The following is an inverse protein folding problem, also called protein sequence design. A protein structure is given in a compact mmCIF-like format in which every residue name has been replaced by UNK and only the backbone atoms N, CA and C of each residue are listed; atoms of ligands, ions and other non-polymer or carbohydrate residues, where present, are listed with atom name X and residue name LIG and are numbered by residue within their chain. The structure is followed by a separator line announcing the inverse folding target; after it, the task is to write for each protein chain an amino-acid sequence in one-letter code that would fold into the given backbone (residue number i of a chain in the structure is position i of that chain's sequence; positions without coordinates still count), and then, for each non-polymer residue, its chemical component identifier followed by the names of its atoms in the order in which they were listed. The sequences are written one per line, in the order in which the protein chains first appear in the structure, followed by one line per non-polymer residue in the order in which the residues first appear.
data_IF_910128328673
#
_entry.id   IF_910128328673
#
_cell.length_a   1.000
_cell.length_b   1.000
_cell.length_c   1.000
_cell.angle_alpha   90.00
_cell.angle_beta   90.00
_cell.angle_gamma   90.00
#
_symmetry.space_group_name_H-M   'P 1'
#
loop_
_entity.id
_entity.type
_entity.pdbx_description
1 polymer ?
#
# COMPACT_ATOMS: atom_id res chain seq x y z
N UNK A 1 -25.50 29.69 17.97
CA UNK A 1 -24.10 29.32 17.93
C UNK A 1 -24.10 28.98 19.42
N UNK A 2 -24.36 27.24 19.79
CA UNK A 2 -23.89 27.02 21.32
C UNK A 2 -22.51 26.84 21.78
N UNK A 3 -21.93 27.30 22.79
CA UNK A 3 -20.89 27.35 23.41
C UNK A 3 -20.42 25.81 23.91
N UNK A 4 -19.86 25.68 23.29
CA UNK A 4 -18.49 23.82 23.66
C UNK A 4 -18.06 24.22 24.44
N UNK A 5 -18.37 23.91 25.95
CA UNK A 5 -17.49 24.16 26.84
C UNK A 5 -16.31 23.31 26.81
N UNK A 6 -15.29 23.77 26.72
CA UNK A 6 -14.16 22.57 26.78
C UNK A 6 -13.83 22.27 28.05
N UNK A 7 -13.83 21.13 28.46
CA UNK A 7 -13.88 20.14 29.53
C UNK A 7 -12.30 20.01 29.84
N UNK A 8 -11.45 20.49 30.90
CA UNK A 8 -10.17 20.31 30.75
C UNK A 8 -9.47 19.09 30.88
N UNK A 9 -8.53 19.27 30.23
CA UNK A 9 -7.33 17.89 30.24
C UNK A 9 -7.07 17.73 31.79
N UNK A 10 -7.96 16.25 32.29
CA UNK A 10 -7.18 15.66 33.25
C UNK A 10 -6.11 15.28 32.92
N UNK A 11 -4.99 16.36 33.85
CA UNK A 11 -3.85 16.11 34.05
C UNK A 11 -3.97 15.25 35.53
N UNK A 12 -3.92 13.91 35.65
CA UNK A 12 -3.57 13.02 36.86
C UNK A 12 -2.11 13.57 37.31
N UNK A 13 -2.55 14.28 38.79
CA UNK A 13 -1.42 14.57 39.66
C UNK A 13 -0.79 13.42 39.75
N UNK A 14 -0.01 13.13 39.04
CA UNK A 14 1.12 12.15 39.56
C UNK A 14 1.46 12.72 41.16
N UNK A 15 1.42 11.74 42.37
CA UNK A 15 2.19 11.90 43.35
C UNK A 15 3.62 11.84 43.32
N UNK A 16 4.36 12.89 43.48
CA UNK A 16 5.89 13.09 43.19
C UNK A 16 6.54 11.71 43.97
N UNK A 17 6.23 10.75 44.88
CA UNK A 17 6.49 9.61 44.94
C UNK A 17 6.20 8.02 44.91
N UNK A 18 5.94 8.02 43.60
CA UNK A 18 5.32 6.73 43.05
C UNK A 18 7.03 6.02 42.37
N UNK A 19 7.09 4.59 43.41
CA UNK A 19 8.09 3.85 42.77
C UNK A 19 8.23 3.91 41.74
N UNK A 20 9.48 3.34 40.76
CA UNK A 20 9.26 2.70 39.90
C UNK A 20 8.67 1.61 39.48
N UNK A 21 8.87 0.69 40.79
CA UNK A 21 8.32 -1.15 40.49
C UNK A 21 6.25 -0.52 40.86
N UNK A 22 6.00 0.12 41.63
CA UNK A 22 4.44 0.60 41.82
C UNK A 22 4.13 0.90 40.35
N UNK A 23 5.21 1.45 39.46
CA UNK A 23 4.39 2.04 38.20
C UNK A 23 4.38 1.15 37.19
N UNK A 24 5.14 -0.05 37.24
CA UNK A 24 4.87 -1.06 36.56
C UNK A 24 3.99 -1.97 36.83
N UNK A 25 3.79 -2.70 38.27
CA UNK A 25 2.90 -3.27 38.30
C UNK A 25 1.84 -2.98 37.85
N UNK A 26 1.09 -1.21 38.00
CA UNK A 26 0.04 -0.95 37.33
C UNK A 26 -0.08 -0.88 35.96
N UNK A 27 1.68 -1.15 35.12
CA UNK A 27 1.11 -1.43 33.65
C UNK A 27 1.12 -2.76 33.36
N UNK A 28 1.36 -3.56 34.77
CA UNK A 28 1.35 -5.02 34.30
C UNK A 28 -0.67 -5.41 34.60
N UNK A 29 -1.06 -4.59 35.27
CA UNK A 29 -2.61 -4.76 35.64
C UNK A 29 -3.28 -4.11 34.50
N UNK A 30 -2.75 -3.16 33.73
CA UNK A 30 -3.46 -2.38 32.48
C UNK A 30 -2.78 -3.40 31.32
N UNK A 31 -1.87 -3.86 31.01
CA UNK A 31 -1.81 -5.20 30.11
C UNK A 31 -2.85 -6.17 30.12
N UNK A 32 -3.02 -7.13 31.32
CA UNK A 32 -3.78 -7.94 31.64
C UNK A 32 -5.20 -7.42 31.35
N UNK A 33 -5.89 -6.48 31.27
CA UNK A 33 -7.22 -5.84 30.59
C UNK A 33 -6.83 -5.84 29.17
N UNK A 34 -5.80 -4.89 28.89
CA UNK A 34 -5.49 -4.86 27.09
C UNK A 34 -5.53 -6.63 26.25
N UNK A 35 -4.96 -7.13 26.82
CA UNK A 35 -4.95 -8.80 26.46
C UNK A 35 -6.49 -9.18 26.64
N UNK A 36 -7.34 -9.21 27.35
CA UNK A 36 -8.91 -9.41 27.81
C UNK A 36 -9.46 -8.99 26.71
N UNK A 37 -9.46 -7.38 26.60
CA UNK A 37 -10.37 -6.79 25.75
C UNK A 37 -10.02 -7.45 24.03
N UNK A 38 -8.62 -7.40 23.63
CA UNK A 38 -8.06 -8.07 22.47
C UNK A 38 -8.85 -9.39 22.47
N UNK A 39 -8.62 -10.14 23.32
CA UNK A 39 -9.47 -11.69 23.06
C UNK A 39 -10.84 -11.71 22.71
N UNK A 40 -11.65 -10.49 23.76
CA UNK A 40 -13.16 -10.37 23.38
C UNK A 40 -13.39 -10.14 22.39
N UNK A 41 -12.54 -8.65 21.45
CA UNK A 41 -12.41 -8.78 20.44
C UNK A 41 -12.40 -9.36 18.90
N UNK A 42 -11.31 -10.74 19.50
CA UNK A 42 -10.91 -11.77 18.31
C UNK A 42 -12.20 -12.29 18.42
N UNK A 43 -13.32 -13.21 19.37
CA UNK A 43 -14.19 -13.79 19.73
C UNK A 43 -15.28 -13.06 18.44
N UNK A 44 -15.46 -12.41 18.86
CA UNK A 44 -16.47 -10.87 18.12
C UNK A 44 -16.21 -11.10 16.35
N UNK A 45 -14.54 -10.91 16.27
CA UNK A 45 -14.50 -11.19 14.97
C UNK A 45 -14.77 -12.51 14.19
N UNK A 46 -14.10 -13.52 15.13
CA UNK A 46 -14.67 -15.15 14.68
C UNK A 46 -16.53 -15.13 14.17
N UNK A 47 -17.22 -14.52 15.19
CA UNK A 47 -18.35 -15.02 15.16
C UNK A 47 -18.89 -14.30 13.95
N UNK A 48 -18.27 -12.93 13.75
CA UNK A 48 -18.46 -12.36 12.32
C UNK A 48 -18.24 -12.65 10.77
N UNK A 49 -16.98 -13.78 11.24
CA UNK A 49 -16.55 -14.48 9.90
C UNK A 49 -17.07 -15.54 9.87
N UNK A 50 -18.00 -16.62 10.94
CA UNK A 50 -18.52 -17.28 10.89
C UNK A 50 -20.28 -17.14 9.93
N UNK A 51 -20.45 -15.99 10.48
CA UNK A 51 -21.68 -15.18 10.03
C UNK A 51 -21.71 -14.77 8.36
N UNK A 52 -20.43 -14.43 8.02
CA UNK A 52 -19.99 -13.87 6.62
C UNK A 52 -19.66 -15.40 5.43
N UNK A 53 -19.31 -16.38 6.36
CA UNK A 53 -19.04 -17.70 5.15
C UNK A 53 -20.66 -18.37 5.20
N UNK A 54 -21.53 -17.97 5.82
CA UNK A 54 -22.84 -18.64 6.04
C UNK A 54 -23.47 -17.22 4.70
N UNK A 55 -23.24 -16.30 4.72
CA UNK A 55 -24.00 -15.87 3.74
C UNK A 55 -22.82 -14.95 2.49
N UNK A 56 -21.83 -15.99 2.42
CA UNK A 56 -21.03 -15.78 1.10
C UNK A 56 -20.09 -14.28 0.99
N UNK A 57 -20.24 -13.68 2.03
CA UNK A 57 -20.10 -12.13 2.28
C UNK A 57 -18.23 -12.09 2.29
N UNK A 58 -17.73 -10.88 1.74
CA UNK A 58 -16.24 -10.65 1.85
C UNK A 58 -15.64 -10.93 3.38
N UNK A 59 -14.37 -11.35 3.72
CA UNK A 59 -13.84 -11.19 4.57
C UNK A 59 -13.22 -10.33 5.17
N UNK A 60 -12.23 -9.89 3.93
CA UNK A 60 -11.79 -8.12 3.58
C UNK A 60 -12.27 -7.22 2.53
N UNK A 61 -12.69 -6.58 3.76
CA UNK A 61 -13.34 -5.05 3.49
C UNK A 61 -12.88 -4.17 3.56
N UNK A 62 -11.61 -3.31 2.50
CA UNK A 62 -10.77 -2.27 2.70
C UNK A 62 -11.50 -0.86 3.54
N UNK A 63 -13.51 -0.35 2.82
CA UNK A 63 -13.65 0.39 3.75
C UNK A 63 -13.56 0.25 4.67
N UNK A 64 -14.08 -0.58 5.32
CA UNK A 64 -14.33 -0.82 6.80
C UNK A 64 -13.14 -0.61 7.93
N UNK A 65 -12.00 -1.64 7.18
CA UNK A 65 -10.51 -1.13 8.06
C UNK A 65 -10.42 0.52 7.67
N UNK A 66 -10.62 0.59 7.00
CA UNK A 66 -10.06 2.57 6.77
C UNK A 66 -11.06 3.39 7.96
N UNK A 67 -12.23 2.89 7.83
CA UNK A 67 -12.88 3.42 8.82
C UNK A 67 -12.54 3.39 10.31
N UNK A 68 -11.75 1.85 10.41
CA UNK A 68 -11.67 1.60 12.11
C UNK A 68 -10.39 2.34 12.20
N UNK A 69 -9.50 2.42 11.71
CA UNK A 69 -8.06 3.03 11.38
C UNK A 69 -8.42 4.64 11.50
N UNK A 70 -9.26 5.31 11.08
CA UNK A 70 -9.48 7.01 10.89
C UNK A 70 -10.18 6.80 12.49
N UNK A 71 -11.65 6.18 12.92
CA UNK A 71 -11.84 6.18 14.36
C UNK A 71 -10.97 5.70 15.39
N UNK A 72 -9.78 4.88 15.37
CA UNK A 72 -9.14 4.75 16.44
C UNK A 72 -7.72 6.31 16.53
N UNK A 73 -7.77 6.53 15.86
CA UNK A 73 -6.73 7.50 15.12
C UNK A 73 -7.30 9.01 15.72
N UNK A 74 -8.37 9.32 15.81
CA UNK A 74 -9.54 10.20 16.41
C UNK A 74 -9.57 10.26 18.12
N UNK A 75 -10.12 8.71 17.99
CA UNK A 75 -10.03 8.81 19.63
C UNK A 75 -8.94 8.72 20.94
N UNK A 76 -7.42 8.23 19.91
CA UNK A 76 -6.14 8.81 20.56
C UNK A 76 -6.29 10.51 21.12
N UNK A 77 -6.65 10.48 22.51
CA UNK A 77 -5.85 12.12 23.16
C UNK A 77 -4.85 11.85 24.12
N UNK A 78 -4.25 10.26 24.01
CA UNK A 78 -2.72 10.85 25.08
C UNK A 78 -1.84 10.78 24.65
N UNK A 79 -0.67 10.30 24.87
CA UNK A 79 0.89 10.63 24.58
C UNK A 79 1.19 9.95 22.94
N UNK A 80 0.43 8.84 22.83
CA UNK A 80 0.91 7.72 21.57
C UNK A 80 -0.13 8.81 20.57
N UNK A 81 1.30 9.01 19.83
CA UNK A 81 0.77 9.17 18.48
C UNK A 81 -0.42 8.69 17.33
N UNK A 82 -0.91 9.64 16.84
CA UNK A 82 -2.11 8.63 15.51
C UNK A 82 -1.61 7.93 14.49
N UNK A 83 0.05 7.50 14.58
CA UNK A 83 0.66 6.92 13.30
C UNK A 83 0.93 5.97 14.24
N UNK A 84 1.47 5.77 15.81
CA UNK A 84 1.22 4.73 16.59
C UNK A 84 -0.09 3.87 16.56
N UNK A 85 -0.90 4.54 16.92
CA UNK A 85 -2.63 3.65 17.52
C UNK A 85 -2.59 2.90 16.24
N UNK A 86 -2.62 3.98 14.76
CA UNK A 86 -2.75 3.45 13.29
C UNK A 86 -2.10 2.22 13.56
N UNK A 87 -0.77 2.13 13.68
CA UNK A 87 0.24 0.65 13.54
C UNK A 87 -0.20 -0.65 13.96
N UNK A 88 -0.42 -0.17 15.67
CA UNK A 88 -1.15 -1.10 16.80
C UNK A 88 -2.35 -1.80 16.23
N UNK A 89 -3.49 -1.19 15.58
CA UNK A 89 -4.75 -1.54 15.36
C UNK A 89 -4.71 -2.13 13.99
N UNK A 90 -3.48 -1.87 12.88
CA UNK A 90 -3.37 -2.58 11.78
C UNK A 90 -3.13 -4.01 12.23
N UNK A 91 -1.76 -4.61 13.36
CA UNK A 91 -2.18 -5.58 13.69
C UNK A 91 -3.12 -6.15 14.13
N UNK A 92 -3.81 -5.61 15.22
CA UNK A 92 -5.14 -6.13 15.63
C UNK A 92 -6.27 -6.58 14.84
N UNK A 93 -6.20 -5.94 13.62
CA UNK A 93 -7.06 -5.94 12.53
C UNK A 93 -6.44 -7.26 11.87
N UNK A 94 -5.29 -7.09 11.15
CA UNK A 94 -4.33 -8.41 10.28
C UNK A 94 -4.79 -9.59 11.50
N UNK A 95 -4.50 -9.75 12.91
CA UNK A 95 -4.55 -10.52 13.85
C UNK A 95 -6.08 -11.39 13.91
N UNK A 96 -6.92 -10.13 13.78
CA UNK A 96 -8.45 -10.99 13.65
C UNK A 96 -9.02 -11.30 12.54
N UNK A 97 -8.54 -10.53 11.52
CA UNK A 97 -9.29 -11.47 10.29
C UNK A 97 -8.38 -12.94 9.86
N UNK A 98 -7.36 -12.88 10.40
CA UNK A 98 -6.89 -14.41 10.09
C UNK A 98 -7.27 -15.19 11.02
N UNK A 99 -8.38 -15.25 11.85
CA UNK A 99 -9.03 -15.70 12.38
C UNK A 99 -10.56 -16.05 12.09
N UNK A 100 -10.77 -15.09 11.00
CA UNK A 100 -12.10 -15.79 10.10
C UNK A 100 -11.65 -16.54 8.76
N UNK A 101 -10.41 -16.24 8.46
CA UNK A 101 -9.85 -16.86 7.41
C UNK A 101 -8.48 -16.70 6.96
N UNK A 102 -7.38 -17.59 6.63
CA UNK A 102 -5.84 -16.59 6.05
C UNK A 102 -6.44 -16.24 4.79
N UNK A 103 -5.52 -14.99 5.09
CA UNK A 103 -5.63 -14.14 3.93
C UNK A 103 -4.50 -14.82 2.79
N UNK A 104 -4.33 -14.95 2.12
CA UNK A 104 -3.31 -15.03 0.80
C UNK A 104 -2.79 -14.12 0.17
N UNK A 105 -2.15 -13.57 0.30
CA UNK A 105 -2.08 -12.18 -1.16
C UNK A 105 -0.39 -12.09 -1.65
N UNK A 106 -0.58 -12.42 -3.03
CA UNK A 106 0.43 -12.48 -4.15
C UNK A 106 1.16 -11.49 -4.30
N UNK A 107 2.00 -10.85 -4.52
CA UNK A 107 2.72 -9.94 -4.56
C UNK A 107 4.26 -9.61 -5.60
N UNK A 108 4.80 -8.75 -6.61
CA UNK A 108 5.76 -8.97 -7.00
C UNK A 108 7.08 -8.84 -6.51
N UNK A 109 7.99 -9.36 -6.95
CA UNK A 109 9.12 -9.21 -6.28
C UNK A 109 9.45 -10.12 -5.14
N UNK A 110 10.85 -10.44 -4.58
CA UNK A 110 11.01 -11.30 -3.51
C UNK A 110 11.31 -10.63 -1.92
N UNK A 111 11.33 -11.47 -1.59
CA UNK A 111 11.03 -10.81 0.28
C UNK A 111 12.19 -9.44 0.54
N UNK A 112 11.80 -8.55 1.18
CA UNK A 112 11.86 -7.37 1.28
C UNK A 112 11.90 -6.03 0.44
N UNK A 113 11.79 -6.79 -0.76
CA UNK A 113 11.57 -5.77 -2.23
C UNK A 113 9.95 -4.85 -1.77
N UNK A 114 10.17 -3.74 -1.85
CA UNK A 114 9.45 -2.62 -1.62
C UNK A 114 7.82 -3.05 -2.12
N UNK A 115 7.16 -3.90 -2.81
CA UNK A 115 6.34 -4.62 -2.80
C UNK A 115 5.90 -5.13 -1.53
N UNK A 116 6.65 -6.24 -1.38
CA UNK A 116 6.85 -6.86 -0.07
C UNK A 116 6.38 -5.71 1.21
N UNK A 117 7.15 -5.09 1.28
CA UNK A 117 6.89 -4.10 2.38
C UNK A 117 5.73 -3.33 1.94
N UNK A 118 5.04 -3.05 1.35
CA UNK A 118 3.77 -2.47 0.90
C UNK A 118 2.41 -3.37 1.07
N UNK A 119 3.03 -4.93 1.00
CA UNK A 119 2.18 -5.83 1.53
C UNK A 119 1.40 -6.09 2.63
N UNK A 120 2.86 -6.37 3.14
CA UNK A 120 2.89 -6.04 4.86
C UNK A 120 2.80 -5.10 5.75
N UNK A 121 2.88 -4.01 5.12
CA UNK A 121 1.88 -2.54 5.72
C UNK A 121 0.52 -2.36 5.24
N UNK A 122 0.10 -2.83 4.62
CA UNK A 122 -1.48 -2.63 4.30
C UNK A 122 -2.23 -3.99 4.89
N UNK A 123 -1.62 -5.72 4.48
CA UNK A 123 -2.18 -6.27 5.30
C UNK A 123 -1.54 -7.28 6.63
N UNK A 124 -0.86 -6.59 7.46
CA UNK A 124 -0.33 -7.01 8.86
C UNK A 124 0.22 -8.06 8.42
N UNK A 125 0.91 -8.48 9.74
CA UNK A 125 2.11 -9.81 10.03
C UNK A 125 1.41 -10.94 9.77
N UNK A 126 0.22 -11.24 10.11
CA UNK A 126 -1.07 -12.50 10.02
C UNK A 126 -1.23 -12.70 8.50
N UNK A 127 -1.22 -12.11 7.69
CA UNK A 127 -1.87 -12.44 6.06
C UNK A 127 -0.41 -13.39 5.48
N UNK A 128 -0.67 -14.31 4.96
CA UNK A 128 0.65 -15.42 4.13
C UNK A 128 0.99 -14.54 2.66
N UNK A 129 2.07 -14.02 3.05
CA UNK A 129 2.62 -13.16 1.60
C UNK A 129 3.36 -14.47 0.84
N UNK A 130 2.81 -14.17 -0.60
CA UNK A 130 3.66 -15.22 -1.39
C UNK A 130 3.93 -14.13 -2.59
N UNK A 131 5.71 -14.36 -2.67
CA UNK A 131 6.42 -13.60 -3.55
C UNK A 131 6.33 -14.31 -5.00
N UNK A 132 6.48 -13.45 -6.16
CA UNK A 132 6.16 -14.08 -7.38
C UNK A 132 7.09 -13.36 -8.19
N UNK A 133 7.69 -14.18 -9.22
CA UNK A 133 8.45 -13.33 -10.10
C UNK A 133 8.39 -12.16 -10.98
N UNK A 134 7.03 -12.15 -11.60
CA UNK A 134 6.52 -11.15 -12.27
C UNK A 134 5.19 -10.67 -12.03
N UNK A 135 4.74 -9.61 -12.23
CA UNK A 135 3.65 -8.51 -12.14
C UNK A 135 2.50 -9.53 -12.63
N UNK A 136 2.82 -10.27 -13.81
CA UNK A 136 1.95 -11.40 -14.55
C UNK A 136 1.72 -12.56 -13.82
N UNK A 137 2.36 -13.22 -13.08
CA UNK A 137 2.36 -14.41 -11.93
C UNK A 137 1.35 -13.82 -10.94
N UNK A 138 1.33 -12.29 -10.26
CA UNK A 138 0.65 -12.04 -9.21
C UNK A 138 -1.09 -12.08 -9.69
N UNK A 139 -1.01 -11.27 -11.29
CA UNK A 139 -2.58 -11.77 -11.84
C UNK A 139 -3.00 -13.06 -12.41
N UNK A 140 -2.05 -14.12 -12.62
CA UNK A 140 -2.49 -15.52 -12.58
C UNK A 140 -2.37 -16.18 -11.13
N UNK A 141 -2.23 -16.16 -9.94
CA UNK A 141 -2.29 -16.61 -8.76
C UNK A 141 -3.48 -16.16 -8.19
N UNK A 142 -4.12 -15.12 -8.20
CA UNK A 142 -5.38 -14.08 -8.09
C UNK A 142 -6.74 -14.96 -9.39
N UNK A 143 -6.33 -15.09 -10.53
CA UNK A 143 -7.14 -15.26 -11.55
C UNK A 143 -6.88 -16.92 -11.23
N UNK A 144 -6.21 -17.84 -10.48
CA UNK A 144 -6.69 -19.20 -10.31
C UNK A 144 -6.66 -19.37 -9.01
N UNK A 145 -7.68 -18.23 -8.07
CA UNK A 145 -7.64 -18.21 -6.64
C UNK A 145 -6.85 -19.20 -5.87
N UNK A 146 -5.01 -19.28 -6.38
CA UNK A 146 -4.63 -19.90 -5.25
C UNK A 146 -3.70 -18.75 -4.89
N UNK A 147 -4.03 -17.17 -4.49
CA UNK A 147 -4.42 -16.23 -3.94
C UNK A 147 -5.01 -15.05 -4.01
N UNK A 148 -6.10 -14.59 -2.64
CA UNK A 148 -7.11 -14.09 -2.48
C UNK A 148 -7.30 -12.94 -3.04
N UNK A 149 -6.35 -12.39 -3.17
CA UNK A 149 -5.89 -10.72 -3.51
C UNK A 149 -4.31 -10.81 -4.15
N UNK A 150 -3.97 -9.79 -5.27
CA UNK A 150 -2.75 -9.61 -5.79
C UNK A 150 -2.19 -7.80 -5.54
N UNK A 151 -1.27 -7.60 -4.51
CA UNK A 151 -0.82 -6.17 -5.12
C UNK A 151 0.50 -6.05 -5.46
N UNK A 152 0.37 -4.84 -6.89
CA UNK A 152 1.54 -4.83 -7.67
C UNK A 152 1.51 -2.79 -7.68
N UNK A 153 2.67 -2.61 -8.08
CA UNK A 153 3.18 -1.47 -8.26
C UNK A 153 1.96 -1.18 -9.61
N UNK A 154 1.67 0.96 -9.41
CA UNK A 154 1.07 1.03 -10.94
C UNK A 154 1.69 2.25 -10.94
N UNK A 155 2.26 2.88 -10.23
CA UNK A 155 2.56 4.24 -10.60
C UNK A 155 3.84 4.75 -9.21
N UNK A 156 5.00 5.18 -9.88
CA UNK A 156 5.99 6.10 -9.11
C UNK A 156 6.09 7.43 -9.52
N UNK A 157 6.30 8.45 -7.93
CA UNK A 157 6.44 9.45 -8.14
C UNK A 157 7.49 10.51 -8.63
N UNK A 158 8.84 9.66 -9.25
CA UNK A 158 9.96 9.88 -9.64
C UNK A 158 10.15 9.40 -11.43
N UNK A 159 9.08 7.79 -11.12
CA UNK A 159 9.82 6.88 -12.29
C UNK A 159 8.38 7.30 -13.34
N UNK A 160 7.48 7.78 -12.46
CA UNK A 160 6.03 7.79 -13.38
C UNK A 160 5.43 6.15 -13.38
N UNK A 161 4.99 6.04 -14.25
CA UNK A 161 3.64 4.51 -14.44
C UNK A 161 4.56 3.41 -14.90
N UNK A 162 4.19 2.72 -13.78
CA UNK A 162 4.32 0.98 -14.40
C UNK A 162 3.14 0.24 -15.46
N UNK A 163 3.97 0.61 -16.61
CA UNK A 163 3.40 0.47 -18.19
C UNK A 163 2.49 -0.97 -17.96
N UNK A 164 3.87 -1.95 -17.41
CA UNK A 164 2.96 -3.54 -17.25
C UNK A 164 1.50 -3.73 -16.68
N UNK A 165 1.67 -2.87 -15.42
CA UNK A 165 0.88 -3.33 -14.84
C UNK A 165 -0.42 -3.20 -15.27
N UNK A 166 -0.82 -1.40 -16.26
CA UNK A 166 -1.67 -1.18 -16.90
C UNK A 166 -1.77 -1.76 -18.08
N UNK A 167 -1.24 -2.73 -18.56
CA UNK A 167 -1.44 -3.72 -19.96
C UNK A 167 -2.38 -4.84 -19.19
N UNK A 168 -1.72 -5.11 -18.32
CA UNK A 168 -2.42 -6.41 -17.58
C UNK A 168 -3.66 -6.64 -16.63
N UNK A 169 -4.00 -5.11 -16.45
CA UNK A 169 -5.21 -4.67 -15.90
C UNK A 169 -6.72 -4.77 -17.31
N UNK A 170 -5.76 -4.55 -18.28
CA UNK A 170 -6.35 -4.63 -19.69
C UNK A 170 -6.66 -6.03 -20.16
N UNK A 171 -5.83 -6.71 -20.22
CA UNK A 171 -6.13 -8.16 -20.58
C UNK A 171 -7.23 -8.93 -19.26
N UNK A 172 -6.23 -9.02 -17.99
CA UNK A 172 -7.33 -9.89 -17.10
C UNK A 172 -8.82 -9.31 -17.04
N UNK A 173 -9.66 -10.39 -16.16
CA UNK A 173 -11.11 -10.00 -15.77
C UNK A 173 -10.70 -9.46 -14.18
N UNK A 174 -9.62 -9.36 -13.78
CA UNK A 174 -9.48 -9.16 -12.33
C UNK A 174 -10.19 -7.72 -11.88
N UNK A 175 -10.32 -7.07 -10.75
CA UNK A 175 -10.76 -5.99 -10.52
C UNK A 175 -10.05 -5.42 -9.64
N UNK A 176 -9.68 -4.09 -9.87
CA UNK A 176 -8.84 -3.18 -8.52
C UNK A 176 -9.62 -2.95 -7.57
N UNK A 177 -9.04 -3.68 -6.45
CA UNK A 177 -10.37 -4.24 -4.89
C UNK A 177 -9.68 -2.86 -4.03
N UNK A 178 -8.69 -2.33 -3.99
CA UNK A 178 -7.92 -0.81 -2.94
C UNK A 178 -6.65 -0.51 -3.73
N UNK A 179 -6.34 0.67 -3.20
CA UNK A 179 -5.31 0.73 -3.15
C UNK A 179 -3.79 1.13 -1.64
N UNK A 180 -3.17 1.26 -2.11
CA UNK A 180 -2.13 1.67 -1.15
C UNK A 180 -1.14 2.32 -1.34
N UNK A 181 -0.72 3.09 -0.89
CA UNK A 181 0.51 4.29 -0.70
C UNK A 181 1.51 3.68 0.00
N UNK A 182 3.08 3.84 -0.47
CA UNK A 182 4.23 3.71 0.16
C UNK A 182 5.21 4.77 0.07
N UNK A 183 5.76 5.44 1.09
CA UNK A 183 6.61 6.36 1.01
C UNK A 183 8.04 5.41 1.25
N UNK A 184 8.83 5.50 -0.04
CA UNK A 184 10.03 4.79 -0.49
C UNK A 184 11.15 5.65 0.21
N UNK A 185 11.65 5.21 1.20
CA UNK A 185 13.30 5.20 1.92
C UNK A 185 13.79 4.13 1.43
N UNK A 186 15.00 4.63 1.11
CA UNK A 186 16.20 3.74 1.12
C UNK A 186 17.09 3.40 2.11
N UNK A 187 17.70 2.63 2.60
CA UNK A 187 18.69 2.65 4.05
C UNK A 187 20.26 1.88 3.44
N UNK A 188 21.37 2.33 4.14
CA UNK A 188 22.40 1.76 3.35
C UNK A 188 22.52 0.38 4.75
N UNK A 189 22.30 -0.83 4.64
CA UNK A 189 22.37 -2.21 4.84
C UNK A 189 23.82 -2.43 5.39
N UNK A 190 24.24 -3.36 6.42
CA UNK A 190 25.26 -3.96 5.81
C UNK A 190 25.24 -5.16 6.97
N UNK A 191 26.13 -6.45 7.14
CA UNK A 191 25.62 -7.10 8.58
C UNK A 191 27.14 -7.09 9.22
N UNK A 192 28.10 -6.23 9.45
CA UNK A 192 29.07 -6.25 10.24
C UNK A 192 28.64 -4.90 10.91
N UNK A 193 27.50 -4.16 10.60
CA UNK A 193 27.13 -2.52 11.61
C UNK A 193 27.96 -1.74 11.46
N UNK A 194 29.32 -1.24 10.67
CA UNK A 194 30.26 -0.42 10.64
C UNK A 194 30.51 -0.33 9.22
N UNK A 195 30.53 1.20 9.09
CA UNK A 195 30.96 2.19 7.89
C UNK A 195 31.76 1.78 6.90
N UNK A 196 33.09 1.51 8.02
CA UNK A 196 34.45 1.43 7.45
C UNK A 196 34.25 0.16 6.72
N UNK A 197 34.11 -1.61 7.05
CA UNK A 197 33.96 -2.21 6.54
C UNK A 197 33.10 -2.57 5.15
N UNK A 198 32.80 -1.08 4.72
CA UNK A 198 32.45 -1.13 3.17
C UNK A 198 32.86 -1.26 2.73
N UNK A 199 33.55 -1.88 1.17
CA UNK A 199 34.18 -1.59 0.15
C UNK A 199 33.31 -1.67 -1.21
N UNK A 200 32.28 -1.82 -1.18
CA UNK A 200 31.60 -2.26 -2.64
C UNK A 200 29.60 -1.56 -1.83
N UNK A 201 29.56 -0.86 -2.23
CA UNK A 201 27.89 -0.56 -2.29
C UNK A 201 27.28 -1.46 -3.29
N UNK A 202 25.95 -1.92 -3.59
CA UNK A 202 25.24 -2.70 -4.31
C UNK A 202 23.62 -2.03 -4.36
N UNK A 203 23.07 -1.99 -4.84
CA UNK A 203 22.19 -1.98 -5.36
C UNK A 203 21.07 -1.95 -6.90
N UNK A 204 19.81 -1.73 -6.99
CA UNK A 204 19.24 -1.56 -8.22
C UNK A 204 19.84 -0.06 -8.78
N UNK A 205 20.00 -0.04 -10.10
CA UNK A 205 20.40 1.36 -10.99
C UNK A 205 19.82 2.61 -10.37
N UNK A 206 18.43 2.11 -10.21
CA UNK A 206 17.60 3.59 -9.74
C UNK A 206 17.29 3.46 -8.06
N UNK A 207 17.79 2.92 -7.50
CA UNK A 207 18.21 3.63 -5.68
C UNK A 207 19.47 3.79 -5.64
N UNK A 208 20.63 3.55 -6.63
CA UNK A 208 21.79 4.19 -6.67
C UNK A 208 21.98 5.47 -7.26
N UNK A 209 20.80 5.92 -7.96
CA UNK A 209 20.75 7.06 -8.62
C UNK A 209 20.16 7.96 -7.27
N UNK A 210 19.00 7.70 -7.11
CA UNK A 210 17.95 8.37 -5.77
C UNK A 210 19.42 8.52 -4.55
N UNK A 211 20.45 8.10 -4.40
CA UNK A 211 21.32 8.31 -3.33
C UNK A 211 22.45 8.21 -3.69
N UNK A 212 22.77 8.93 -4.68
CA UNK A 212 23.92 9.61 -5.24
C UNK A 212 24.45 10.52 -4.45
N UNK A 213 24.25 11.54 -4.05
CA UNK A 213 24.55 12.57 -3.61
C UNK A 213 25.32 11.87 -1.94
N UNK A 214 24.43 11.34 -1.44
CA UNK A 214 24.70 10.71 -0.29
C UNK A 214 26.18 9.99 -0.33
N UNK A 215 25.72 8.75 -1.05
CA UNK A 215 27.19 7.80 -1.76
C UNK A 215 28.26 8.38 -1.96
N UNK A 216 28.17 9.30 -2.52
CA UNK A 216 29.67 10.41 -3.03
C UNK A 216 29.90 11.36 -1.73
N UNK A 217 29.14 11.47 -1.23
CA UNK A 217 30.25 12.27 0.30
C UNK A 217 30.95 11.38 1.29
N UNK A 218 29.87 10.08 1.51
CA UNK A 218 30.40 9.25 2.79
C UNK A 218 31.21 8.07 2.06
N UNK A 219 31.20 7.93 0.65
CA UNK A 219 32.36 6.67 0.06
C UNK A 219 33.37 7.23 -1.00
N UNK A 220 34.28 7.76 -1.06
CA UNK A 220 34.86 8.52 -1.88
C UNK A 220 35.58 7.30 -2.90
N UNK A 221 35.79 5.82 -2.13
CA UNK A 221 36.44 5.03 -2.80
C UNK A 221 35.85 3.49 -2.85
N UNK A 222 34.55 3.46 -2.41
CA UNK A 222 33.77 2.80 -2.73
C UNK A 222 33.20 1.74 -4.21
N UNK A 223 33.89 0.51 -4.27
CA UNK A 223 32.79 0.00 -5.86
C UNK A 223 31.81 -0.05 -5.33
N UNK A 224 31.03 0.80 -6.50
CA UNK A 224 29.44 0.32 -6.72
C UNK A 224 29.22 -0.69 -7.98
N UNK A 225 27.99 -1.16 -7.66
CA UNK A 225 27.90 -2.38 -8.28
C UNK A 225 26.45 -2.00 -8.37
N UNK A 226 25.91 -2.19 -9.54
CA UNK A 226 24.00 -3.13 -9.92
C UNK A 226 23.57 -4.11 -10.10
N UNK A 227 22.51 -4.06 -9.86
CA UNK A 227 22.12 -5.10 -9.54
C UNK A 227 20.59 -5.34 -9.44
N UNK A 228 19.79 -6.44 -9.85
CA UNK A 228 18.68 -6.57 -10.35
C UNK A 228 17.45 -5.36 -9.34
N UNK A 229 17.38 -5.86 -8.40
CA UNK A 229 17.10 -5.37 -7.41
C UNK A 229 17.02 -5.47 -6.15
N UNK A 230 16.63 -3.95 -5.34
CA UNK A 230 17.33 -4.14 -3.99
C UNK A 230 17.19 -4.72 -2.98
N UNK A 231 16.04 -5.78 -2.93
CA UNK A 231 16.37 -7.15 -2.38
C UNK A 231 17.34 -8.03 -2.73
N UNK A 232 17.69 -7.95 -3.88
CA UNK A 232 19.02 -8.74 -4.30
C UNK A 232 20.06 -8.68 -3.85
N UNK A 233 20.61 -6.85 -3.83
CA UNK A 233 21.55 -6.52 -2.72
C UNK A 233 21.43 -6.55 -1.37
N UNK A 234 20.38 -6.56 -0.72
CA UNK A 234 20.14 -6.88 0.52
C UNK A 234 21.13 -8.13 0.67
N UNK A 235 20.16 -9.39 0.29
CA UNK A 235 20.97 -10.56 -0.14
C UNK A 235 22.19 -10.96 0.16
N UNK A 236 22.92 -10.20 -1.32
CA UNK A 236 24.69 -10.06 -1.13
C UNK A 236 25.24 -9.96 0.35
N UNK A 237 24.47 -8.47 0.89
CA UNK A 237 25.07 -8.32 1.84
C UNK A 237 24.66 -9.24 2.96
N UNK A 238 24.00 -9.99 3.13
CA UNK A 238 23.95 -10.70 4.34
C UNK A 238 25.27 -11.97 3.85
N UNK A 239 25.90 -12.01 2.49
CA UNK A 239 26.78 -13.05 2.45
C UNK A 239 28.00 -12.20 3.04
N UNK A 240 28.69 -11.21 2.54
CA UNK A 240 29.87 -10.74 2.64
C UNK A 240 29.71 -8.97 3.42
N UNK A 241 30.27 -9.28 4.25
CA UNK A 241 30.54 -8.08 5.48
C UNK A 241 31.25 -7.28 4.25
N UNK A 242 31.92 -6.85 3.34
CA UNK A 242 32.22 -5.87 2.92
C UNK A 242 31.57 -5.58 1.71
N UNK A 243 30.27 -5.91 1.94
CA UNK A 243 29.24 -5.11 0.89
C UNK A 243 27.82 -4.63 1.70
N UNK A 244 27.99 -3.19 1.50
CA UNK A 244 26.66 -2.02 1.80
C UNK A 244 25.77 -2.26 1.13
N UNK A 245 24.63 -2.61 1.04
CA UNK A 245 23.01 -2.85 0.54
C UNK A 245 22.12 -1.75 0.63
N UNK A 246 22.13 -0.98 -0.36
CA UNK A 246 21.01 0.15 -0.74
C UNK A 246 19.74 -0.62 -0.89
N UNK A 247 19.00 -0.60 0.37
CA UNK A 247 17.66 -1.04 0.78
C UNK A 247 16.22 -0.80 1.24
N UNK A 248 15.08 -1.66 1.57
CA UNK A 248 13.66 -1.29 2.32
C UNK A 248 14.21 -1.52 3.57
N UNK A 249 13.93 -1.04 4.49
CA UNK A 249 14.19 -1.00 6.27
C UNK A 249 13.56 -2.70 6.52
N UNK A 250 12.98 -3.04 5.52
CA UNK A 250 12.29 -4.94 5.77
C UNK A 250 13.43 -5.71 5.36
N UNK A 251 14.29 -5.29 4.86
CA UNK A 251 15.62 -5.86 4.37
C UNK A 251 16.64 -6.27 6.14
N UNK A 252 16.81 -5.37 6.69
CA UNK A 252 17.34 -5.59 8.34
C UNK A 252 16.50 -6.86 8.67
N UNK A 253 15.28 -6.88 8.74
CA UNK A 253 14.65 -8.17 9.45
C UNK A 253 14.62 -9.77 8.70
N UNK A 254 14.46 -9.38 7.80
CA UNK A 254 14.69 -10.85 6.42
C UNK A 254 15.91 -11.45 6.26
N UNK A 255 16.90 -10.39 6.40
CA UNK A 255 18.43 -10.85 5.75
C UNK A 255 18.96 -10.67 6.99
N UNK A 256 18.90 -10.05 8.68
CA UNK A 256 19.80 -10.43 9.71
C UNK A 256 20.56 -9.11 9.29
N UNK A 257 20.12 -7.72 8.82
CA UNK A 257 21.44 -6.88 8.29
C UNK A 257 21.13 -5.80 9.20
N UNK A 258 22.13 -5.10 9.47
CA UNK A 258 22.12 -3.57 10.15
C UNK A 258 21.74 -2.81 9.39
N UNK A 259 20.83 -1.42 9.90
CA UNK A 259 20.93 -0.43 9.51
C UNK A 259 21.97 0.55 9.33
N UNK A 260 23.14 0.70 8.59
CA UNK A 260 23.75 1.73 8.90
C UNK A 260 23.80 3.02 8.73
N UNK A 261 22.81 3.17 8.03
CA UNK A 261 22.60 4.96 7.80
C UNK A 261 20.86 4.65 7.13
N UNK A 262 19.88 5.38 7.69
CA UNK A 262 18.47 5.70 7.18
C UNK A 262 18.54 6.94 6.63
N UNK A 263 17.34 6.56 5.42
CA UNK A 263 16.62 7.40 4.77
C UNK A 263 17.65 8.18 3.86
N UNK A 264 18.70 7.50 3.01
CA UNK A 264 19.93 8.29 2.52
C UNK A 264 18.97 8.58 1.25
N UNK A 265 18.53 8.72 0.85
CA UNK A 265 17.87 9.29 -0.50
C UNK A 265 17.90 11.17 -0.79
N UNK A 266 18.16 11.44 -2.04
CA UNK A 266 18.93 12.72 -1.94
C UNK A 266 17.65 13.33 -1.91
N UNK A 267 16.14 13.28 -2.30
CA UNK A 267 14.97 13.33 -2.05
C UNK A 267 13.99 12.47 -1.48
N UNK A 268 13.58 12.88 -0.55
CA UNK A 268 12.35 12.77 0.26
C UNK A 268 10.93 12.14 -0.32
N UNK A 269 10.45 12.69 -1.26
CA UNK A 269 8.81 12.83 -2.03
C UNK A 269 9.18 11.53 -2.86
N UNK A 270 9.57 10.57 -2.64
CA UNK A 270 9.25 9.37 -3.73
C UNK A 270 7.99 8.24 -3.07
N UNK A 271 6.86 8.33 -3.72
CA UNK A 271 5.71 7.53 -3.17
C UNK A 271 5.46 6.87 -3.83
N UNK A 272 5.40 5.49 -3.64
CA UNK A 272 4.85 4.52 -4.76
C UNK A 272 3.69 4.21 -4.75
N UNK A 273 2.50 4.66 -5.58
CA UNK A 273 1.09 3.85 -5.53
C UNK A 273 1.24 2.32 -6.02
N UNK A 274 0.37 1.78 -4.93
CA UNK A 274 0.23 -0.15 -5.33
C UNK A 274 -1.12 0.20 -5.75
N UNK A 275 -1.58 -0.90 -6.43
CA UNK A 275 -2.93 -1.69 -6.43
C UNK A 275 -3.32 -2.84 -5.67
N UNK A 276 -4.37 -3.10 -5.05
CA UNK A 276 -4.70 -4.27 -4.86
C UNK A 276 -5.38 -4.88 -5.45
N UNK A 277 -5.59 -5.97 -6.79
CA UNK A 277 -6.16 -6.74 -7.44
C UNK A 277 -7.15 -7.93 -6.57
N UNK A 278 -8.25 -8.09 -7.36
CA UNK A 278 -9.03 -9.33 -6.54
C UNK A 278 -9.90 -9.70 -7.68
N UNK A 279 -10.89 -10.68 -7.33
CA UNK A 279 -12.00 -11.51 -8.31
C UNK A 279 -13.11 -10.94 -8.10
N UNK A 280 -13.10 -10.02 -7.10
CA UNK A 280 -14.44 -9.38 -7.12
C UNK A 280 -14.45 -7.77 -7.03
N UNK A 281 -15.39 -7.50 -7.01
CA UNK A 281 -15.69 -5.82 -6.94
C UNK A 281 -15.55 -5.02 -5.17
N UNK A 282 -15.10 -4.18 -5.42
CA UNK A 282 -15.28 -3.76 -3.77
C UNK A 282 -16.23 -3.00 -3.41
N UNK A 283 -16.69 -3.61 -1.88
CA UNK A 283 -18.03 -2.51 -1.95
C UNK A 283 -17.84 -1.24 -1.72
N UNK A 284 -18.63 -0.74 -1.88
CA UNK A 284 -18.69 0.92 -1.61
C UNK A 284 -18.43 1.53 0.08
N UNK A 285 -17.47 2.35 0.08
CA UNK A 285 -17.29 3.37 1.00
C UNK A 285 -17.70 4.39 1.14
N UNK A 286 -18.54 5.01 0.68
CA UNK A 286 -18.35 6.74 0.90
C UNK A 286 -17.73 7.35 0.35
N UNK A 287 -16.30 7.35 0.20
CA UNK A 287 -15.58 7.94 -0.42
C UNK A 287 -14.65 7.20 -1.26
N UNK A 288 -14.87 6.84 -2.23
CA UNK A 288 -14.22 6.12 -3.41
C UNK A 288 -13.54 6.46 -4.34
N UNK A 289 -12.87 5.79 -5.06
CA UNK A 289 -12.34 6.00 -6.56
C UNK A 289 -12.90 5.25 -7.56
N UNK A 290 -13.12 5.72 -8.80
CA UNK A 290 -12.83 4.50 -9.71
C UNK A 290 -11.80 4.77 -10.88
N UNK A 291 -11.49 3.26 -11.07
CA UNK A 291 -10.71 3.34 -12.46
C UNK A 291 -11.43 2.87 -13.67
N UNK A 292 -10.82 3.58 -15.02
CA UNK A 292 -11.54 2.40 -16.08
C UNK A 292 -10.28 3.11 -17.13
N UNK A 293 -10.79 2.26 -18.30
CA UNK A 293 -9.84 2.38 -19.73
C UNK A 293 -10.84 2.42 -20.91
N UNK A 294 -10.33 3.93 -21.41
CA UNK A 294 -11.43 3.55 -22.88
C UNK A 294 -10.23 3.57 -24.13
N UNK A 295 -10.91 3.27 -25.21
CA UNK A 295 -10.41 3.62 -26.38
C UNK A 295 -11.41 4.62 -27.69
N UNK A 296 -10.86 5.29 -27.97
CA UNK A 296 -11.84 5.94 -28.97
C UNK A 296 -11.38 6.56 -30.59
N UNK A 297 -11.91 6.83 -31.53
CA UNK A 297 -11.39 7.06 -32.71
C UNK A 297 -11.07 8.41 -32.55
N UNK A 298 -9.38 8.26 -33.75
CA UNK A 298 -8.84 9.31 -33.33
C UNK A 298 -8.94 10.71 -34.09
N UNK A 299 -9.63 11.54 -33.55
CA UNK A 299 -10.31 12.95 -34.25
C UNK A 299 -10.14 13.91 -33.47
N UNK A 300 -9.59 15.32 -33.98
CA UNK A 300 -9.97 16.59 -33.19
C UNK A 300 -11.04 17.02 -31.84
N UNK A 301 -10.98 16.98 -31.11
CA UNK A 301 -11.26 17.29 -29.64
C UNK A 301 -12.20 16.23 -29.16
N UNK A 302 -11.59 15.05 -29.43
CA UNK A 302 -12.26 13.87 -28.72
C UNK A 302 -12.39 13.48 -27.48
N UNK A 303 -11.35 14.08 -27.20
CA UNK A 303 -10.59 14.15 -25.35
C UNK A 303 -11.38 14.65 -24.59
N UNK A 304 -11.81 16.29 -24.94
CA UNK A 304 -12.44 17.09 -24.61
C UNK A 304 -13.96 16.71 -24.19
N UNK A 305 -14.59 16.09 -25.56
CA UNK A 305 -15.74 15.28 -25.22
C UNK A 305 -15.92 14.32 -24.64
N UNK A 306 -14.87 13.43 -24.01
CA UNK A 306 -14.92 12.26 -23.54
C UNK A 306 -14.91 12.79 -22.27
N UNK A 307 -14.32 13.86 -21.54
CA UNK A 307 -14.34 14.09 -20.35
C UNK A 307 -15.37 15.03 -20.10
N UNK A 308 -16.33 15.74 -20.96
CA UNK A 308 -17.57 16.91 -20.85
C UNK A 308 -18.57 15.85 -19.74
N UNK A 309 -18.99 14.61 -19.66
CA UNK A 309 -19.64 13.99 -19.14
C UNK A 309 -19.28 13.81 -17.60
N UNK A 310 -17.93 13.61 -17.54
CA UNK A 310 -17.82 13.65 -15.84
C UNK A 310 -17.64 14.93 -15.49
N UNK A 311 -17.37 16.52 -15.82
CA UNK A 311 -17.54 17.61 -15.56
C UNK A 311 -18.97 17.93 -15.42
N UNK A 312 -19.80 17.81 -16.38
CA UNK A 312 -21.22 17.94 -16.21
C UNK A 312 -22.13 17.39 -14.90
N UNK A 313 -21.75 16.23 -14.50
CA UNK A 313 -21.75 15.23 -13.32
C UNK A 313 -21.31 15.86 -12.11
N UNK A 314 -20.04 17.00 -12.21
CA UNK A 314 -19.35 17.35 -11.24
C UNK A 314 -18.30 16.01 -10.29
N UNK A 315 -17.65 15.25 -11.30
CA UNK A 315 -16.95 14.28 -10.86
C UNK A 315 -15.49 14.84 -11.19
N UNK A 316 -15.14 14.56 -10.20
CA UNK A 316 -13.42 15.34 -9.89
C UNK A 316 -12.24 14.26 -10.47
N UNK A 317 -11.96 14.75 -11.50
CA UNK A 317 -11.00 13.45 -12.25
C UNK A 317 -9.86 13.59 -11.26
N UNK A 318 -8.94 12.05 -11.30
CA UNK A 318 -7.51 12.01 -10.32
C UNK A 318 -6.84 12.16 -10.76
N UNK A 319 -6.81 11.38 -12.17
CA UNK A 319 -6.01 10.93 -13.23
C UNK A 319 -6.36 11.07 -14.17
N UNK A 320 -5.79 11.03 -15.22
CA UNK A 320 -5.62 10.61 -16.75
C UNK A 320 -4.26 10.31 -17.45
N UNK A 321 -4.00 9.07 -18.17
CA UNK A 321 -3.12 8.26 -19.04
C UNK A 321 -3.21 7.71 -20.04
N UNK A 322 -2.59 8.23 -21.13
CA UNK A 322 -2.98 7.71 -22.48
C UNK A 322 -1.43 6.89 -22.79
N UNK A 323 -2.22 5.57 -23.69
CA UNK A 323 -1.20 4.62 -24.06
C UNK A 323 -1.56 4.04 -25.67
N UNK A 324 -0.35 4.23 -26.16
CA UNK A 324 -0.56 3.39 -27.52
C UNK A 324 -1.26 1.93 -27.18
N UNK A 325 -1.93 1.66 -28.47
CA UNK A 325 -2.10 0.56 -28.31
C UNK A 325 -1.38 -0.25 -29.19
N UNK A 326 -0.90 -1.41 -28.44
CA UNK A 326 -0.20 -2.73 -29.08
C UNK A 326 -0.75 -2.73 -30.52
N UNK A 327 0.33 -2.95 -31.30
CA UNK A 327 -0.21 -3.18 -33.05
C UNK A 327 -1.28 -2.37 -33.57
N UNK A 328 -1.62 -1.47 -33.22
CA UNK A 328 -2.04 -0.34 -34.10
C UNK A 328 -1.69 0.63 -33.48
N UNK A 329 -0.37 1.70 -34.69
CA UNK A 329 -0.02 2.40 -34.65
C UNK A 329 -1.61 3.67 -34.69
N UNK A 330 -0.78 4.91 -33.69
CA UNK A 330 -1.22 6.17 -33.65
C UNK A 330 -3.25 5.98 -33.07
N UNK A 331 -3.58 4.42 -32.57
CA UNK A 331 -4.93 4.69 -31.91
C UNK A 331 -4.19 4.22 -30.35
N UNK A 332 -4.73 5.04 -29.46
CA UNK A 332 -4.74 5.40 -28.16
C UNK A 332 -5.87 4.55 -27.40
N UNK A 333 -5.24 4.26 -25.92
CA UNK A 333 -6.03 3.57 -24.50
C UNK A 333 -5.97 4.99 -23.64
N UNK A 334 -6.66 5.36 -23.09
CA UNK A 334 -7.06 5.83 -21.84
C UNK A 334 -7.20 5.67 -20.68
N UNK A 335 -6.52 5.55 -19.60
CA UNK A 335 -6.90 5.52 -18.49
C UNK A 335 -7.47 6.96 -17.64
N UNK A 336 -8.28 6.33 -16.84
CA UNK A 336 -9.13 7.09 -15.63
C UNK A 336 -9.64 6.74 -14.58
N UNK A 337 -8.59 8.00 -13.70
CA UNK A 337 -9.45 7.73 -12.67
C UNK A 337 -10.34 8.94 -11.96
N UNK A 338 -11.16 9.09 -10.73
CA UNK A 338 -12.06 9.88 -10.48
C UNK A 338 -12.48 9.10 -9.37
N UNK A 339 -12.99 10.24 -8.43
CA UNK A 339 -14.13 10.50 -7.58
C UNK A 339 -15.29 9.81 -7.28
N UNK A 340 -15.69 9.28 -7.08
CA UNK A 340 -17.06 8.08 -6.80
C UNK A 340 -17.09 7.19 -7.01
N UNK A 341 -18.07 6.18 -6.61
CA UNK A 341 -18.39 4.67 -7.07
C UNK A 341 -19.07 4.57 -8.28
N UNK A 342 -18.32 3.17 -8.93
CA UNK A 342 -19.86 3.09 -10.23
C UNK A 342 -20.95 2.88 -10.06
N UNK A 343 -21.29 2.58 -8.94
CA UNK A 343 -22.71 1.86 -8.51
C UNK A 343 -23.62 3.43 -8.15
N UNK A 344 -23.17 5.00 -7.75
CA UNK A 344 -23.47 6.04 -7.83
C UNK A 344 -24.12 6.33 -8.64
N UNK A 345 -25.56 6.80 -8.79
CA UNK A 345 -26.54 7.37 -9.82
C UNK A 345 -25.67 8.28 -10.84
N UNK A 346 -24.88 9.13 -10.44
CA UNK A 346 -24.10 10.28 -11.30
C UNK A 346 -23.05 9.97 -12.12
N UNK A 347 -22.17 8.66 -11.54
CA UNK A 347 -20.91 8.06 -11.79
C UNK A 347 -21.56 6.91 -13.29
N UNK A 348 -22.69 6.44 -12.71
CA UNK A 348 -23.22 5.93 -13.31
C UNK A 348 -23.52 6.16 -15.01
N UNK A 349 -24.05 7.57 -14.53
CA UNK A 349 -24.90 8.27 -16.18
C UNK A 349 -23.32 8.26 -16.79
N UNK A 350 -22.38 9.31 -16.07
CA UNK A 350 -21.53 9.75 -16.63
C UNK A 350 -20.70 8.92 -17.50
N UNK A 351 -20.35 7.24 -16.92
CA UNK A 351 -19.68 6.46 -17.69
C UNK A 351 -20.83 5.62 -18.94
N UNK A 352 -21.93 5.58 -18.96
CA UNK A 352 -22.85 5.84 -19.85
C UNK A 352 -22.90 6.82 -20.98
N UNK A 353 -23.03 7.64 -20.60
CA UNK A 353 -22.73 8.74 -21.54
C UNK A 353 -20.84 8.60 -22.17
N UNK A 354 -19.89 8.46 -21.68
CA UNK A 354 -18.66 8.21 -22.42
C UNK A 354 -18.65 6.91 -23.18
N UNK A 355 -19.40 5.44 -22.73
CA UNK A 355 -19.38 4.46 -23.61
C UNK A 355 -20.21 4.63 -24.74
N UNK A 356 -20.91 5.27 -25.03
CA UNK A 356 -21.42 5.66 -26.43
C UNK A 356 -20.52 6.17 -27.39
N UNK A 357 -19.65 6.88 -27.03
CA UNK A 357 -18.70 7.45 -27.88
C UNK A 357 -16.96 6.48 -27.78
N UNK A 358 -16.95 5.77 -27.07
CA UNK A 358 -15.96 4.32 -27.25
C UNK A 358 -16.24 3.54 -27.65
N UNK A 359 -14.69 3.45 -28.45
CA UNK A 359 -14.77 1.54 -29.45
C UNK A 359 -14.52 0.71 -28.24
N UNK A 360 -14.02 1.11 -27.17
CA UNK A 360 -13.74 -0.10 -26.26
C UNK A 360 -13.82 1.23 -24.69
N UNK A 361 -14.52 0.01 -23.89
CA UNK A 361 -14.56 0.58 -22.02
C UNK A 361 -14.61 -0.40 -21.14
N UNK A 362 -13.67 -0.16 -20.45
CA UNK A 362 -13.62 -1.37 -19.16
C UNK A 362 -13.70 -0.64 -18.18
N UNK A 363 -14.44 -0.88 -16.51
CA UNK A 363 -14.36 -0.57 -15.98
C UNK A 363 -13.22 -1.51 -15.06
N UNK A 364 -12.30 -0.88 -14.78
CA UNK A 364 -11.31 -2.02 -13.85
C UNK A 364 -11.66 -2.17 -12.72
N UNK A 365 -12.26 -0.78 -11.78
CA UNK A 365 -12.74 -0.88 -10.18
C UNK A 365 -13.17 -0.08 -9.87
N UNK A 366 -13.65 0.15 -8.76
CA UNK A 366 -14.11 0.80 -8.19
C UNK A 366 -13.91 0.60 -6.07
N UNK A 367 -12.96 1.55 -5.82
CA UNK A 367 -12.39 1.29 -4.52
C UNK A 367 -12.37 2.26 -3.27
N UNK A 368 -11.89 1.94 -1.76
CA UNK A 368 -12.10 3.04 -1.14
C UNK A 368 -10.64 3.94 -1.74
N UNK A 369 -10.43 5.04 -1.20
CA UNK A 369 -9.64 5.79 -1.70
C UNK A 369 -8.30 5.40 -0.66
N UNK A 370 -7.17 5.52 -1.02
CA UNK A 370 -6.22 4.90 -0.16
C UNK A 370 -6.11 6.13 1.17
N UNK A 371 -5.58 5.36 2.17
CA UNK A 371 -4.99 7.06 3.07
C UNK A 371 -3.72 7.71 2.89
#
# INVERSE_FOLDING_TARGET
MPNVSMRPVVRSSLSRNETVDALRKKIDQIDEKVVALLNDRAILAQRIGDAKNSTHREIYVPGREKEILQRVSQLSRGPISSAAIRAIFQEIISASRSLEAPLKIAYFGAEASYTHLAAKDKFGSSAELLPTASIRDVFQEVAQARASFGIVPIENSTEGVVAHTLDLLVESDLKIYGEAYLEIHHNLLARSGRLEDIKTIVSHPQALAQCRRWIVSHFSNAKIEEVASTAHAAMMAATDNSVGAISSSLAKDVYKLQIIAANIEDHSNNITRFLIVGNKESPRSGDDKTSLVFSVKDEPGILHRMLQPFARSRINLTKIESRPIKDKPWEYMFFLDFKGHSQERRVRKAIRELEKNCIFLKVLGSYPCGL
#
